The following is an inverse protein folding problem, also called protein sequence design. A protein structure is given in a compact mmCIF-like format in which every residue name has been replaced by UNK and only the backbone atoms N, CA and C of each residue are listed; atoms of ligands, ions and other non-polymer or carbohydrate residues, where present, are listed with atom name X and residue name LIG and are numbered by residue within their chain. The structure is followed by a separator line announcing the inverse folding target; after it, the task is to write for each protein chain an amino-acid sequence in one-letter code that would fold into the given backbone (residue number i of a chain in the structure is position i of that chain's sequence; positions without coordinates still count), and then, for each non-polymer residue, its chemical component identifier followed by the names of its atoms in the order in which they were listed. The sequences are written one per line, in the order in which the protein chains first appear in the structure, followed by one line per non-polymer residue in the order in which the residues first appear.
data_IF_541234976399
#
_entry.id   IF_541234976399
#
_cell.length_a   1.000
_cell.length_b   1.000
_cell.length_c   1.000
_cell.angle_alpha   90.00
_cell.angle_beta   90.00
_cell.angle_gamma   90.00
#
_symmetry.space_group_name_H-M   'P 1'
#
loop_
_entity.id
_entity.type
_entity.pdbx_description
1 polymer ?
#
# COMPACT_ATOMS: atom_id res chain seq x y z
N UNK A 1 21.80 -4.35 -19.69
CA UNK A 1 20.31 -4.64 -19.58
C UNK A 1 20.15 -4.22 -17.98
N UNK A 2 19.84 -3.09 -17.47
CA UNK A 2 19.66 -3.55 -15.98
C UNK A 2 18.31 -3.84 -15.76
N UNK A 3 17.70 -4.06 -15.37
CA UNK A 3 15.99 -4.55 -14.98
C UNK A 3 16.46 -3.91 -13.13
N UNK A 4 15.39 -2.37 -13.29
CA UNK A 4 15.13 -1.89 -12.18
C UNK A 4 14.25 -2.76 -11.49
N UNK A 5 14.73 -3.35 -10.38
CA UNK A 5 13.94 -3.95 -9.64
C UNK A 5 13.37 -2.92 -8.69
N UNK A 6 11.95 -2.57 -8.89
CA UNK A 6 11.68 -1.76 -7.50
C UNK A 6 11.74 -2.42 -6.41
N UNK A 7 12.19 -1.79 -5.32
CA UNK A 7 12.10 -2.47 -4.45
C UNK A 7 10.80 -2.32 -3.33
N UNK A 8 10.98 -3.62 -2.73
CA UNK A 8 9.32 -3.79 -2.11
C UNK A 8 9.70 -2.78 -0.58
N UNK A 9 10.63 -2.38 -0.22
CA UNK A 9 10.90 -1.22 0.85
C UNK A 9 9.89 -0.27 0.62
N UNK A 10 9.88 0.36 -0.18
CA UNK A 10 9.01 1.91 -0.83
C UNK A 10 7.50 1.88 -0.54
N UNK A 11 6.87 0.58 -0.84
CA UNK A 11 5.51 -0.04 -0.25
C UNK A 11 5.47 -0.01 1.29
N UNK A 12 6.92 -0.67 1.73
CA UNK A 12 6.35 -0.62 3.55
C UNK A 12 6.39 0.52 3.97
N UNK A 13 7.27 1.26 4.06
CA UNK A 13 7.20 2.70 4.27
C UNK A 13 5.85 3.28 4.17
N UNK A 14 5.10 3.21 2.84
CA UNK A 14 3.73 4.13 2.60
C UNK A 14 2.89 4.02 4.00
N UNK A 15 2.83 2.94 4.84
CA UNK A 15 1.52 3.09 5.76
C UNK A 15 2.37 3.61 6.95
N UNK A 16 3.02 4.08 6.91
CA UNK A 16 4.06 4.68 8.51
C UNK A 16 3.35 5.86 8.32
N UNK A 17 2.89 6.34 9.75
CA UNK A 17 2.35 7.17 10.24
C UNK A 17 3.32 8.61 10.71
N UNK A 18 3.07 9.91 10.94
CA UNK A 18 2.32 10.22 9.67
C UNK A 18 2.94 10.28 8.20
N UNK A 19 2.36 10.75 7.64
CA UNK A 19 2.90 11.08 5.50
C UNK A 19 3.01 12.19 5.29
N UNK A 20 4.15 11.79 4.46
CA UNK A 20 5.24 13.03 4.31
C UNK A 20 4.74 13.82 2.75
N UNK A 21 5.10 14.89 2.84
CA UNK A 21 5.01 15.45 0.92
C UNK A 21 6.01 14.38 0.16
N UNK A 22 6.45 13.70 0.74
CA UNK A 22 7.52 12.93 0.10
C UNK A 22 6.98 11.20 -0.80
N UNK A 23 5.22 11.10 -0.19
CA UNK A 23 4.61 10.09 -0.56
C UNK A 23 3.82 10.77 -1.57
N UNK A 24 3.71 12.04 -1.65
CA UNK A 24 2.48 12.12 -2.60
C UNK A 24 2.38 11.58 -4.18
N UNK A 25 3.19 11.06 -4.75
CA UNK A 25 3.20 10.13 -5.89
C UNK A 25 2.45 8.98 -5.32
N UNK A 26 2.93 8.73 -4.14
CA UNK A 26 2.46 6.70 -3.51
C UNK A 26 1.20 6.86 -3.22
N UNK A 27 0.45 8.12 -2.43
CA UNK A 27 -0.81 8.16 -2.24
C UNK A 27 -1.43 8.34 -3.38
N UNK A 28 -1.45 9.30 -4.75
CA UNK A 28 -2.20 9.55 -5.78
C UNK A 28 -2.23 8.27 -6.19
N UNK A 29 -1.02 7.71 -6.73
CA UNK A 29 -1.41 6.12 -7.12
C UNK A 29 -1.87 4.96 -6.47
N UNK A 30 -1.89 5.14 -5.19
CA UNK A 30 -3.07 4.42 -4.49
C UNK A 30 -3.96 4.60 -4.93
N UNK A 31 -4.89 5.88 -4.61
CA UNK A 31 -6.11 6.53 -5.07
C UNK A 31 -6.68 6.17 -6.24
N UNK A 32 -5.68 5.89 -7.10
CA UNK A 32 -6.32 5.32 -8.50
C UNK A 32 -6.00 3.89 -9.01
N UNK A 33 -5.51 3.37 -7.83
CA UNK A 33 -6.07 1.75 -7.89
C UNK A 33 -6.86 1.38 -7.21
N UNK A 34 -7.69 2.29 -5.65
CA UNK A 34 -8.56 2.30 -4.94
C UNK A 34 -9.92 2.28 -6.14
N UNK A 35 -9.44 2.86 -7.06
CA UNK A 35 -10.78 3.61 -7.97
C UNK A 35 -11.43 4.82 -7.31
N UNK A 36 -10.79 5.82 -6.87
CA UNK A 36 -11.32 6.83 -6.74
C UNK A 36 -11.40 7.78 -7.64
N UNK A 37 -12.40 8.53 -7.79
CA UNK A 37 -12.79 9.19 -9.24
C UNK A 37 -12.05 10.49 -8.72
N UNK A 38 -11.25 10.86 -9.53
CA UNK A 38 -10.57 12.60 -9.36
C UNK A 38 -11.43 13.38 -9.99
N UNK A 39 -12.67 13.27 -10.19
CA UNK A 39 -13.47 14.27 -10.23
C UNK A 39 -14.05 14.65 -8.98
N UNK A 40 -14.08 14.29 -7.68
CA UNK A 40 -14.55 14.38 -6.39
C UNK A 40 -13.49 15.16 -5.79
N UNK A 41 -12.38 15.18 -5.89
CA UNK A 41 -11.03 15.97 -5.73
C UNK A 41 -11.26 16.79 -4.72
N UNK A 42 -12.48 17.93 -5.17
CA UNK A 42 -12.90 19.37 -4.30
C UNK A 42 -13.36 18.55 -2.97
N UNK A 43 -14.74 17.30 -2.90
CA UNK A 43 -15.04 17.33 -1.72
C UNK A 43 -14.32 16.54 -0.58
N UNK A 44 -13.65 15.55 -0.98
CA UNK A 44 -12.08 14.72 -0.67
C UNK A 44 -11.76 16.52 -0.14
N UNK A 45 -10.96 17.41 -0.90
CA UNK A 45 -10.22 18.18 0.02
C UNK A 45 -11.20 18.89 1.53
N UNK A 46 -12.67 19.11 1.24
CA UNK A 46 -13.10 19.28 2.20
C UNK A 46 -13.19 18.63 3.31
N UNK A 47 -13.17 16.97 3.44
CA UNK A 47 -13.36 15.78 4.27
C UNK A 47 -11.69 15.98 4.75
N UNK A 48 -10.85 15.82 4.41
CA UNK A 48 -9.77 16.03 4.67
C UNK A 48 -8.86 17.21 5.42
N UNK A 49 -10.11 18.29 5.86
CA UNK A 49 -9.53 19.36 6.47
C UNK A 49 -9.47 20.90 5.62
N UNK A 50 -9.07 20.52 4.23
CA UNK A 50 -9.02 21.72 3.24
C UNK A 50 -10.09 22.94 3.34
N UNK A 51 -9.81 24.13 3.43
CA UNK A 51 -10.79 25.35 3.44
C UNK A 51 -11.16 25.04 2.36
N UNK A 52 -12.45 25.57 2.01
CA UNK A 52 -12.76 26.13 0.61
C UNK A 52 -12.22 27.07 -0.09
N UNK A 53 -11.85 27.72 0.40
CA UNK A 53 -11.21 29.25 0.36
C UNK A 53 -9.37 28.84 -0.58
N UNK A 54 -9.34 27.53 -0.37
CA UNK A 54 -7.74 26.49 -0.65
C UNK A 54 -8.45 25.87 -2.00
N UNK A 55 -9.11 25.29 -1.78
CA UNK A 55 -9.56 24.08 -3.16
C UNK A 55 -9.99 25.00 -3.92
N UNK A 56 -10.97 25.96 -3.45
CA UNK A 56 -11.38 27.05 -5.15
C UNK A 56 -10.61 27.59 -5.59
N UNK A 57 -9.39 27.82 -5.19
CA UNK A 57 -8.14 28.80 -5.54
C UNK A 57 -7.20 27.51 -6.29
N UNK A 58 -7.06 26.25 -6.46
CA UNK A 58 -6.52 25.35 -7.28
C UNK A 58 -7.31 25.24 -7.92
N UNK A 59 -8.73 25.19 -8.09
CA UNK A 59 -9.50 25.36 -9.09
C UNK A 59 -9.50 26.17 -9.96
N UNK A 60 -9.32 27.37 -9.90
CA UNK A 60 -8.97 28.94 -10.37
C UNK A 60 -7.84 28.40 -11.32
N UNK A 61 -6.77 28.07 -10.89
CA UNK A 61 -5.00 28.15 -10.63
C UNK A 61 -4.86 26.65 -11.99
N UNK A 62 -5.80 25.72 -12.34
CA UNK A 62 -5.64 24.90 -12.79
C UNK A 62 -6.79 24.24 -13.43
N UNK A 63 -7.46 25.20 -13.51
CA UNK A 63 -8.77 25.04 -14.45
C UNK A 63 -8.94 24.07 -15.38
N UNK A 64 -9.75 23.08 -15.58
CA UNK A 64 -9.89 21.98 -16.47
C UNK A 64 -9.00 20.63 -16.21
N UNK A 65 -7.61 21.12 -15.43
CA UNK A 65 -7.00 19.78 -15.01
C UNK A 65 -7.10 19.06 -13.95
N UNK A 66 -8.01 18.72 -13.92
CA UNK A 66 -9.09 17.93 -12.82
C UNK A 66 -7.41 17.07 -12.09
N UNK A 67 -6.46 16.68 -12.63
CA UNK A 67 -5.83 15.15 -12.37
C UNK A 67 -4.67 16.55 -11.46
N UNK A 68 -4.45 17.84 -11.63
CA UNK A 68 -3.52 18.62 -11.34
C UNK A 68 -4.52 19.12 -10.09
N UNK A 69 -5.59 19.52 -10.08
CA UNK A 69 -5.95 20.02 -9.14
C UNK A 69 -6.15 18.69 -7.36
N UNK A 70 -6.52 17.47 -8.30
CA UNK A 70 -6.12 16.09 -6.80
C UNK A 70 -4.48 16.44 -6.78
N UNK A 71 -4.20 16.17 -7.43
CA UNK A 71 -2.44 16.55 -7.19
C UNK A 71 -1.79 17.66 -6.00
N UNK A 72 -1.77 18.88 -6.17
CA UNK A 72 -2.27 19.84 -5.39
C UNK A 72 -3.10 19.78 -3.84
N UNK A 73 -4.42 19.59 -4.13
CA UNK A 73 -5.21 18.85 -3.01
C UNK A 73 -4.33 18.10 -2.03
N UNK A 74 -3.64 17.03 -2.38
CA UNK A 74 -3.09 16.10 -1.85
C UNK A 74 -1.65 16.39 -0.83
N UNK A 75 -1.28 17.62 -1.80
CA UNK A 75 -0.23 18.61 -1.74
C UNK A 75 -0.23 19.11 -0.66
N UNK A 76 -1.53 20.01 -0.78
CA UNK A 76 -1.94 20.59 0.52
C UNK A 76 -2.07 19.57 2.30
N UNK A 77 -2.86 18.75 2.01
CA UNK A 77 -2.99 17.77 2.65
C UNK A 77 -1.68 17.11 3.76
N UNK A 78 -0.81 16.48 2.26
CA UNK A 78 0.04 16.42 3.51
C UNK A 78 1.39 17.15 3.89
N UNK A 79 1.13 18.30 3.60
CA UNK A 79 1.86 19.50 4.08
C UNK A 79 1.09 19.92 5.44
N UNK A 80 0.23 19.19 5.33
CA UNK A 80 -1.21 19.69 6.93
C UNK A 80 -1.79 21.09 6.97
N UNK A 81 -1.75 21.62 5.62
CA UNK A 81 -2.39 22.89 5.71
C UNK A 81 -3.72 23.27 6.52
N UNK A 82 -4.10 24.30 6.61
CA UNK A 82 -5.56 24.70 7.10
C UNK A 82 -5.53 23.86 8.06
N UNK A 83 -7.26 23.02 7.80
CA UNK A 83 -7.76 22.22 9.50
C UNK A 83 -6.87 20.75 9.45
N UNK A 84 -5.98 20.30 8.31
CA UNK A 84 -5.99 19.05 8.31
C UNK A 84 -5.62 17.70 9.83
N UNK A 85 -4.78 18.68 10.34
CA UNK A 85 -4.70 18.58 11.98
C UNK A 85 -5.92 18.40 12.93
N UNK A 86 -7.05 19.17 12.63
CA UNK A 86 -8.03 18.58 13.64
C UNK A 86 -8.90 17.65 12.82
N UNK A 87 -8.47 17.04 11.67
CA UNK A 87 -9.46 16.37 11.07
C UNK A 87 -8.38 14.63 10.97
N UNK A 88 -7.77 14.65 11.85
CA UNK A 88 -6.90 13.16 12.02
C UNK A 88 -5.67 13.69 11.04
N UNK A 89 -5.04 14.29 10.84
CA UNK A 89 -3.55 14.39 10.36
C UNK A 89 -3.80 14.14 8.67
N UNK A 90 -1.91 14.46 8.34
CA UNK A 90 -1.94 13.31 7.17
C UNK A 90 -1.67 11.72 7.34
N UNK A 91 -2.96 11.15 8.04
CA UNK A 91 -2.30 9.61 7.71
C UNK A 91 -3.80 8.66 7.00
N UNK A 92 -3.27 7.52 6.58
CA UNK A 92 -4.20 6.66 6.21
C UNK A 92 -5.58 6.16 6.57
N UNK A 93 -5.63 6.39 7.67
CA UNK A 93 -6.82 6.34 8.56
C UNK A 93 -7.78 7.24 8.15
N UNK A 94 -7.04 9.29 8.24
CA UNK A 94 -7.81 9.87 8.37
C UNK A 94 -8.74 9.87 6.56
N UNK A 95 -7.44 9.41 5.58
CA UNK A 95 -8.08 9.35 4.21
C UNK A 95 -8.91 8.63 3.62
N UNK A 96 -8.80 7.40 4.75
CA UNK A 96 -9.54 6.40 4.60
C UNK A 96 -11.41 6.86 5.07
N UNK A 97 -11.28 7.22 6.45
CA UNK A 97 -12.46 8.10 6.99
C UNK A 97 -13.39 9.11 6.00
N UNK A 98 -12.41 9.97 5.33
CA UNK A 98 -12.75 10.84 4.21
C UNK A 98 -12.97 10.06 3.16
N UNK A 99 -12.98 9.32 2.59
CA UNK A 99 -13.53 8.14 1.64
C UNK A 99 -14.82 7.70 2.05
N UNK A 100 -14.76 7.05 3.34
CA UNK A 100 -15.77 6.44 3.64
C UNK A 100 -17.06 7.85 3.75
N UNK A 101 -16.44 8.97 4.73
CA UNK A 101 -17.51 9.73 5.06
C UNK A 101 -17.92 11.00 3.63
N UNK A 102 -17.61 10.17 2.43
CA UNK A 102 -17.95 10.43 0.81
C UNK A 102 -19.02 9.22 0.10
N UNK A 103 -19.16 8.48 1.06
CA UNK A 103 -19.90 6.92 0.54
C UNK A 103 -18.85 6.19 -0.70
N UNK A 104 -17.58 6.88 -0.58
CA UNK A 104 -16.66 6.28 -1.33
C UNK A 104 -16.11 5.01 -0.94
N UNK A 105 -17.12 3.96 -0.14
CA UNK A 105 -16.87 2.71 0.48
C UNK A 105 -16.02 1.80 -0.27
N UNK A 106 -16.11 1.71 -1.54
CA UNK A 106 -15.58 0.29 -2.28
C UNK A 106 -13.99 0.94 -2.34
N UNK A 107 -13.75 2.26 -2.60
CA UNK A 107 -12.58 2.73 -2.35
C UNK A 107 -11.51 2.77 -1.51
N UNK A 108 -12.49 3.30 -0.26
CA UNK A 108 -11.76 3.06 1.18
C UNK A 108 -12.01 1.60 1.33
N UNK A 109 -12.35 0.55 1.47
CA UNK A 109 -12.25 -1.02 1.79
C UNK A 109 -10.68 -0.83 1.10
N UNK A 110 -10.75 -0.92 -0.12
CA UNK A 110 -9.53 -1.70 -0.92
C UNK A 110 -8.05 -0.92 -0.21
N UNK A 111 -8.37 1.20 0.38
CA UNK A 111 -7.50 1.19 0.66
C UNK A 111 -6.92 0.56 2.26
N UNK A 112 -7.91 0.19 2.92
CA UNK A 112 -8.05 -0.26 3.81
C UNK A 112 -7.37 -1.56 3.58
N UNK A 113 -7.56 -2.06 2.62
CA UNK A 113 -6.56 -3.65 2.36
C UNK A 113 -5.44 -3.62 2.03
N UNK A 114 -5.48 -2.42 1.23
CA UNK A 114 -3.61 -2.31 0.81
C UNK A 114 -2.54 -1.99 1.94
N UNK A 115 -3.52 -1.23 3.23
CA UNK A 115 -2.68 -1.11 4.31
C UNK A 115 -2.74 -2.42 5.37
N UNK A 116 -3.60 -3.44 5.17
CA UNK A 116 -3.29 -4.68 5.66
C UNK A 116 -2.27 -5.54 5.10
N UNK A 117 -2.51 -5.45 3.67
CA UNK A 117 -1.33 -6.14 3.25
C UNK A 117 0.30 -5.61 3.60
N UNK A 118 0.64 -4.78 3.41
CA UNK A 118 1.47 -4.05 3.38
C UNK A 118 2.02 -3.72 5.20
N UNK A 119 1.44 -4.33 5.89
CA UNK A 119 1.07 -4.66 7.31
C UNK A 119 1.94 -6.04 7.55
N UNK A 120 1.04 -7.20 6.78
CA UNK A 120 1.69 -8.64 6.79
C UNK A 120 3.07 -8.73 5.69
N UNK A 121 3.12 -8.17 5.02
CA UNK A 121 4.78 -8.34 4.38
C UNK A 121 5.42 -7.50 5.63
N UNK A 122 5.20 -6.64 6.38
CA UNK A 122 6.19 -5.82 7.41
C UNK A 122 6.48 -6.88 8.14
N UNK A 123 5.59 -7.66 8.98
CA UNK A 123 5.13 -8.15 9.77
C UNK A 123 6.23 -9.95 9.50
N UNK A 124 5.83 -10.08 8.27
CA UNK A 124 6.69 -11.25 7.73
C UNK A 124 8.12 -10.91 7.58
N UNK A 125 8.26 -10.00 7.23
CA UNK A 125 9.72 -9.28 6.86
C UNK A 125 10.59 -9.40 7.73
N UNK A 126 9.87 -8.57 9.08
CA UNK A 126 10.57 -8.33 10.87
C UNK A 126 11.20 -10.19 11.27
N UNK A 127 10.23 -10.90 10.44
CA UNK A 127 10.24 -12.35 11.50
C UNK A 127 10.65 -13.51 10.31
N UNK A 128 11.23 -12.61 9.16
CA UNK A 128 11.50 -13.55 8.08
C UNK A 128 13.05 -14.48 8.47
N UNK A 129 13.99 -13.52 9.57
CA UNK A 129 15.45 -14.40 9.67
C UNK A 129 14.96 -15.74 10.28
N UNK A 130 14.36 -15.54 11.47
CA UNK A 130 13.82 -16.53 12.07
C UNK A 130 12.77 -17.92 11.67
N UNK A 131 12.05 -17.68 11.04
CA UNK A 131 11.08 -18.33 9.76
C UNK A 131 12.75 -19.22 8.89
N UNK A 132 13.28 -18.49 8.66
CA UNK A 132 14.34 -19.14 7.58
C UNK A 132 15.23 -19.99 8.32
N UNK A 133 15.46 -19.88 10.22
CA UNK A 133 16.02 -20.93 10.86
C UNK A 133 15.27 -21.61 11.64
N UNK A 134 14.28 -21.38 11.59
CA UNK A 134 13.38 -22.55 12.66
C UNK A 134 12.10 -23.30 11.84
N UNK A 135 12.46 -23.30 10.15
CA UNK A 135 11.63 -23.95 9.09
C UNK A 135 12.46 -25.60 8.93
N UNK A 136 12.40 -26.52 9.63
CA UNK A 136 12.63 -27.50 9.82
C UNK A 136 13.07 -28.22 8.24
N UNK A 137 11.39 -28.72 7.70
CA UNK A 137 11.03 -29.22 6.88
C UNK A 137 10.61 -28.68 5.53
N UNK A 138 11.26 -27.60 4.70
CA UNK A 138 10.33 -26.33 4.00
C UNK A 138 9.58 -27.28 2.85
N UNK A 139 9.63 -28.38 2.29
CA UNK A 139 9.05 -29.19 1.36
C UNK A 139 7.70 -29.51 2.00
N UNK A 140 7.53 -29.94 3.32
CA UNK A 140 6.34 -30.57 3.62
C UNK A 140 5.65 -29.30 3.68
N UNK A 141 6.19 -28.02 4.30
CA UNK A 141 5.35 -27.06 4.70
C UNK A 141 5.20 -26.64 2.95
N UNK A 142 5.61 -26.73 2.28
CA UNK A 142 5.31 -26.17 0.74
C UNK A 142 4.14 -27.01 0.36
N UNK A 143 3.89 -28.41 0.53
CA UNK A 143 2.87 -29.28 0.44
C UNK A 143 1.80 -28.88 0.64
N UNK A 144 1.35 -28.63 2.24
CA UNK A 144 0.65 -28.02 2.88
C UNK A 144 0.26 -27.09 2.23
N UNK A 145 1.11 -25.80 1.93
CA UNK A 145 0.60 -24.24 1.31
C UNK A 145 -0.16 -24.72 -0.05
N UNK A 146 0.37 -25.40 -0.61
CA UNK A 146 -0.29 -25.78 -2.38
C UNK A 146 -1.28 -26.42 -1.56
N UNK A 147 -1.73 -27.53 -1.24
CA UNK A 147 -2.98 -28.08 -1.14
C UNK A 147 -4.04 -27.26 -0.65
N UNK A 148 -3.63 -26.10 0.55
CA UNK A 148 -4.58 -25.08 0.77
C UNK A 148 -4.99 -23.72 -0.17
N UNK A 149 -3.98 -23.93 -1.78
CA UNK A 149 -4.24 -23.05 -2.55
C UNK A 149 -3.88 -21.83 -2.48
N UNK A 150 -2.71 -21.52 -0.80
CA UNK A 150 -1.70 -20.67 -0.69
C UNK A 150 -0.71 -20.03 -2.07
N UNK A 151 0.14 -21.29 -2.20
CA UNK A 151 0.94 -21.37 -3.31
C UNK A 151 0.63 -22.52 -4.41
N UNK A 152 1.26 -21.95 -5.87
CA UNK A 152 1.26 -22.99 -7.07
C UNK A 152 1.87 -23.85 -6.78
N UNK A 153 1.29 -25.33 -7.96
CA UNK A 153 2.59 -26.01 -7.88
C UNK A 153 3.62 -26.14 -8.35
N UNK A 154 3.78 -24.86 -9.31
CA UNK A 154 5.10 -24.20 -9.49
C UNK A 154 5.93 -23.83 -8.41
N UNK A 155 5.76 -22.97 -7.57
CA UNK A 155 6.18 -22.85 -6.29
C UNK A 155 6.52 -23.99 -5.79
N UNK A 156 5.67 -25.27 -5.37
CA UNK A 156 6.14 -26.38 -4.83
C UNK A 156 7.18 -27.36 -5.46
N UNK A 157 7.46 -27.08 -7.27
CA UNK A 157 8.64 -27.69 -8.06
C UNK A 157 9.84 -26.94 -7.35
N UNK A 158 9.83 -25.87 -7.26
CA UNK A 158 11.10 -25.25 -7.58
C UNK A 158 11.53 -25.01 -6.17
N UNK A 159 10.58 -25.15 -5.38
CA UNK A 159 10.97 -25.68 -3.65
C UNK A 159 11.92 -26.84 -3.48
N UNK A 160 11.45 -28.05 -4.39
CA UNK A 160 11.67 -29.13 -4.40
C UNK A 160 13.17 -29.46 -5.18
N UNK A 161 12.97 -28.47 -6.47
CA UNK A 161 14.32 -28.63 -6.76
C UNK A 161 15.51 -27.70 -6.18
N UNK A 162 15.29 -27.55 -5.10
CA UNK A 162 16.39 -26.58 -4.32
C UNK A 162 17.19 -27.85 -3.17
N UNK A 163 16.70 -28.86 -3.17
CA UNK A 163 17.00 -30.20 -2.98
C UNK A 163 18.66 -29.89 -3.17
N UNK A 164 19.21 -30.48 -1.82
CA UNK A 164 19.61 -31.19 -1.09
C UNK A 164 19.49 -30.47 -0.10
N UNK A 165 19.51 -28.92 -0.20
CA UNK A 165 19.87 -27.73 0.82
C UNK A 165 18.75 -27.48 1.34
N UNK A 166 18.55 -28.00 2.82
CA UNK A 166 17.17 -27.62 2.87
C UNK A 166 17.66 -25.80 3.21
N UNK A 167 18.28 -24.78 3.55
CA UNK A 167 18.65 -23.43 3.69
C UNK A 167 18.04 -22.89 2.34
N UNK A 168 19.00 -23.92 1.30
CA UNK A 168 17.66 -22.98 -0.24
C UNK A 168 16.77 -22.95 0.14
N UNK A 169 15.72 -24.60 0.32
CA UNK A 169 14.55 -24.54 0.38
C UNK A 169 13.63 -23.48 0.72
N UNK A 170 13.87 -23.58 2.32
CA UNK A 170 13.39 -22.25 3.09
C UNK A 170 13.97 -21.18 1.92
N UNK A 171 14.47 -20.80 1.78
CA UNK A 171 14.81 -19.59 0.93
C UNK A 171 13.48 -19.10 -0.27
N UNK A 172 13.52 -19.92 -1.39
CA UNK A 172 12.68 -20.11 -2.25
C UNK A 172 10.87 -20.25 -1.32
N UNK A 173 10.88 -20.93 -0.45
CA UNK A 173 9.86 -20.80 0.05
C UNK A 173 8.91 -19.38 1.25
N UNK A 174 10.01 -19.08 1.80
CA UNK A 174 9.72 -17.66 2.36
C UNK A 174 9.47 -16.64 1.33
N UNK A 175 10.39 -16.52 0.34
CA UNK A 175 10.01 -15.42 -0.92
C UNK A 175 8.79 -15.79 -1.70
N UNK A 176 8.51 -16.90 -2.00
CA UNK A 176 7.13 -17.30 -2.59
C UNK A 176 5.89 -17.50 -1.76
N UNK A 177 5.77 -17.27 -0.12
CA UNK A 177 4.50 -16.57 0.47
C UNK A 177 4.96 -15.16 0.44
N UNK A 178 5.94 -14.41 0.45
CA UNK A 178 5.87 -12.92 0.05
C UNK A 178 4.92 -12.13 -1.35
N UNK A 179 4.92 -13.33 -1.92
CA UNK A 179 4.19 -12.59 -3.23
C UNK A 179 2.97 -13.24 -2.94
N UNK A 180 2.97 -13.91 -2.36
CA UNK A 180 1.44 -14.26 -2.16
C UNK A 180 0.32 -13.81 -1.05
N UNK A 181 1.07 -12.89 -0.30
CA UNK A 181 0.27 -11.80 0.75
C UNK A 181 -0.28 -10.54 0.13
#
# INVERSE_FOLDING_TARGET
MSNKTSSPSSSLSLFSSPLTIDQLIDVLDLLKRCGFPQTRWHELGLRLGLHKNTLDALEMIFRGDVSRCLMECLCQWLRRADNVDNKGRATFDSLSDALKSMNENAAADKLDQEKRKAKAIDIFNTHRPLLSQSLSDPVSVAIMLQREGVITGQVLASVESASPSVPNQREVLLAAIIVVI
#
